data_IF_075701173678
#
_entry.id   IF_075701173678
#
_cell.length_a   1.000
_cell.length_b   1.000
_cell.length_c   1.000
_cell.angle_alpha   90.00
_cell.angle_beta   90.00
_cell.angle_gamma   90.00
#
_symmetry.space_group_name_H-M   'P 1'
#
loop_
_entity.id
_entity.type
_entity.pdbx_description
1 polymer ?
#
# COMPACT_ATOMS: atom_id res chain seq x y z
N UNK A 1 22.05 -1.34 8.72
CA UNK A 1 23.41 -1.42 7.56
C UNK A 1 24.17 -2.05 8.41
N UNK A 2 24.09 -2.78 9.72
CA UNK A 2 25.47 -2.76 10.74
C UNK A 2 26.11 -3.88 9.72
N UNK A 3 26.21 -5.19 9.50
CA UNK A 3 26.77 -6.46 9.15
C UNK A 3 26.33 -6.87 7.28
N UNK A 4 24.81 -6.34 7.23
CA UNK A 4 24.58 -6.29 6.04
C UNK A 4 24.80 -5.72 4.74
N UNK A 5 26.19 -6.39 3.35
CA UNK A 5 25.71 -5.97 2.43
C UNK A 5 25.07 -4.93 1.72
N UNK A 6 25.19 -3.99 1.08
CA UNK A 6 24.20 -2.94 0.75
C UNK A 6 24.76 -2.51 -0.48
N UNK A 7 24.64 -2.47 -1.34
CA UNK A 7 24.70 -2.02 -2.68
C UNK A 7 23.66 -0.57 -3.32
N UNK A 8 24.18 0.82 -3.30
CA UNK A 8 23.62 1.89 -3.55
C UNK A 8 23.39 2.06 -5.13
N UNK A 9 22.54 1.97 -6.27
CA UNK A 9 22.39 2.47 -7.47
C UNK A 9 21.79 3.73 -7.66
N UNK A 10 22.68 4.79 -8.22
CA UNK A 10 21.90 5.77 -8.52
C UNK A 10 22.07 7.02 -9.79
N UNK A 11 22.46 5.36 -10.73
CA UNK A 11 22.69 6.29 -12.01
C UNK A 11 21.56 5.64 -12.86
N UNK A 12 20.32 6.04 -14.29
CA UNK A 12 19.86 5.59 -14.69
C UNK A 12 20.41 4.29 -15.58
N UNK A 13 21.55 4.11 -16.06
CA UNK A 13 22.20 3.18 -17.19
C UNK A 13 22.05 1.65 -16.09
N UNK A 14 22.63 2.15 -14.84
CA UNK A 14 22.95 1.02 -13.83
C UNK A 14 21.22 0.59 -13.29
N UNK A 15 20.74 0.97 -12.84
CA UNK A 15 19.46 1.02 -12.88
C UNK A 15 18.76 -0.03 -13.90
N UNK A 16 19.19 0.19 -15.24
CA UNK A 16 18.12 -0.03 -16.23
C UNK A 16 18.87 -1.87 -16.46
N UNK A 17 19.87 -2.31 -15.74
CA UNK A 17 21.09 -3.02 -16.30
C UNK A 17 20.51 -4.24 -15.14
N UNK A 18 20.08 -3.17 -13.86
CA UNK A 18 19.41 -4.18 -12.71
C UNK A 18 18.23 -4.85 -12.63
N UNK A 19 17.53 -3.77 -13.72
CA UNK A 19 15.96 -4.52 -13.87
C UNK A 19 15.41 -4.62 -15.52
N UNK A 20 16.51 -4.90 -16.29
CA UNK A 20 16.34 -5.68 -17.75
C UNK A 20 17.42 -7.15 -17.05
N UNK A 21 18.80 -7.07 -17.50
CA UNK A 21 20.10 -8.20 -17.39
C UNK A 21 19.95 -8.92 -16.08
N UNK A 22 19.95 -8.14 -15.02
CA UNK A 22 20.10 -8.77 -13.81
C UNK A 22 18.56 -9.17 -12.93
N UNK A 23 17.44 -8.94 -13.72
CA UNK A 23 16.16 -8.53 -12.91
C UNK A 23 15.71 -9.74 -12.40
N UNK A 24 15.63 -11.09 -12.52
CA UNK A 24 15.58 -12.43 -11.93
C UNK A 24 16.28 -12.58 -10.77
N UNK A 25 17.93 -12.09 -10.71
CA UNK A 25 18.66 -12.33 -10.25
C UNK A 25 18.43 -10.89 -8.54
N UNK A 26 17.86 -9.81 -8.71
CA UNK A 26 17.63 -9.01 -8.27
C UNK A 26 16.52 -8.93 -7.51
N UNK A 27 15.42 -9.74 -8.39
CA UNK A 27 13.50 -9.83 -7.59
C UNK A 27 13.05 -10.26 -6.08
N UNK A 28 14.51 -10.58 -5.92
CA UNK A 28 14.26 -11.09 -4.33
C UNK A 28 14.16 -10.22 -3.29
N UNK A 29 13.30 -10.13 -2.06
CA UNK A 29 13.50 -9.47 -1.17
C UNK A 29 14.01 -9.81 0.18
N UNK A 30 14.72 -8.89 0.99
CA UNK A 30 15.85 -9.02 1.76
C UNK A 30 14.72 -9.68 2.88
N UNK A 31 14.57 -10.65 3.25
CA UNK A 31 14.16 -11.34 4.63
C UNK A 31 14.43 -10.39 5.95
N UNK A 32 13.33 -9.58 6.32
CA UNK A 32 13.92 -9.06 7.74
C UNK A 32 12.41 -9.91 9.03
N UNK A 33 12.89 -10.24 9.95
CA UNK A 33 12.65 -10.49 10.96
C UNK A 33 11.12 -10.03 11.41
N UNK A 34 11.07 -8.42 11.51
CA UNK A 34 9.82 -7.47 11.58
C UNK A 34 9.20 -8.06 10.60
N UNK A 35 9.51 -7.79 9.05
CA UNK A 35 8.47 -8.51 7.92
C UNK A 35 8.13 -9.92 7.86
N UNK A 36 8.54 -10.59 8.20
CA UNK A 36 7.62 -12.05 8.66
C UNK A 36 7.10 -12.29 9.39
N UNK A 37 6.62 -11.11 10.89
CA UNK A 37 5.34 -10.81 11.31
C UNK A 37 4.12 -10.98 10.95
N UNK A 38 4.41 -9.49 9.79
CA UNK A 38 3.22 -8.97 9.53
C UNK A 38 2.85 -9.26 7.30
N UNK A 39 3.84 -10.18 7.06
CA UNK A 39 4.17 -10.57 5.94
C UNK A 39 3.45 -11.75 5.55
N UNK A 40 2.83 -13.20 6.23
CA UNK A 40 2.28 -14.24 5.99
C UNK A 40 3.93 -15.13 6.28
N UNK A 41 4.89 -14.73 6.97
CA UNK A 41 6.13 -15.40 6.68
C UNK A 41 6.55 -14.98 5.46
N UNK A 42 6.44 -13.57 4.90
CA UNK A 42 6.88 -13.46 3.46
C UNK A 42 6.70 -14.16 2.57
N UNK A 43 5.43 -14.62 2.53
CA UNK A 43 4.11 -15.55 1.68
C UNK A 43 3.65 -14.29 1.03
N UNK A 44 3.48 -12.75 1.43
CA UNK A 44 2.43 -11.86 0.67
C UNK A 44 3.52 -11.24 -0.96
N UNK A 45 2.83 -11.10 -1.92
CA UNK A 45 3.22 -11.12 -2.62
C UNK A 45 4.31 -9.61 -3.06
N UNK A 46 4.14 -8.41 -2.12
CA UNK A 46 5.23 -7.73 -1.81
C UNK A 46 7.10 -8.07 -1.30
N UNK A 47 6.42 -9.24 -0.57
CA UNK A 47 8.05 -9.86 0.54
C UNK A 47 8.13 -11.15 -0.11
N UNK A 48 7.63 -12.08 -1.13
CA UNK A 48 8.01 -13.49 -1.25
C UNK A 48 9.08 -13.24 -2.20
N UNK A 49 10.23 -14.37 -1.90
CA UNK A 49 11.31 -14.29 -3.31
C UNK A 49 10.81 -14.90 -4.30
N UNK A 50 11.54 -14.44 -6.12
CA UNK A 50 10.91 -14.25 -6.83
C UNK A 50 11.29 -16.71 -7.18
N UNK A 51 10.21 -17.07 -8.01
CA UNK A 51 9.94 -18.18 -7.94
C UNK A 51 8.44 -19.06 -8.50
N UNK A 52 8.40 -19.84 -8.49
CA UNK A 52 6.87 -20.35 -9.15
C UNK A 52 6.12 -19.81 -8.57
N UNK A 53 6.03 -19.90 -7.13
CA UNK A 53 4.85 -19.16 -6.04
C UNK A 53 4.67 -17.47 -6.26
N UNK A 54 5.70 -16.79 -6.53
CA UNK A 54 5.47 -15.53 -6.44
C UNK A 54 5.27 -15.17 -7.71
N UNK A 55 5.66 -15.76 -8.65
CA UNK A 55 5.17 -15.97 -10.42
C UNK A 55 3.40 -16.43 -10.24
N UNK A 56 3.10 -16.94 -9.90
CA UNK A 56 2.11 -17.47 -9.70
C UNK A 56 0.87 -16.80 -9.05
N UNK A 57 1.35 -16.08 -7.70
CA UNK A 57 0.35 -14.72 -7.09
C UNK A 57 0.53 -13.48 -8.18
N UNK A 58 1.69 -13.05 -8.95
CA UNK A 58 1.99 -12.24 -9.66
C UNK A 58 1.01 -12.37 -11.17
N UNK A 59 0.66 -13.28 -11.68
CA UNK A 59 -0.17 -14.01 -12.85
C UNK A 59 -1.59 -13.42 -12.33
N UNK A 60 -1.73 -14.11 -10.98
CA UNK A 60 -3.29 -14.07 -10.50
C UNK A 60 -3.69 -12.23 -10.44
N UNK A 61 -2.73 -11.44 -9.87
CA UNK A 61 -3.09 -10.24 -9.32
C UNK A 61 -2.97 -9.29 -10.63
N UNK A 62 -1.96 -9.58 -11.73
CA UNK A 62 -2.15 -9.24 -12.90
C UNK A 62 -3.16 -9.39 -13.68
N UNK A 63 -4.38 -10.18 -13.44
CA UNK A 63 -5.44 -11.02 -14.70
C UNK A 63 -6.23 -10.24 -13.74
N UNK A 64 -6.65 -10.62 -12.49
CA UNK A 64 -8.00 -10.78 -11.47
C UNK A 64 -7.95 -9.30 -10.86
N UNK A 65 -6.82 -8.30 -10.84
CA UNK A 65 -7.27 -7.20 -10.23
C UNK A 65 -6.40 -5.78 -10.71
N UNK A 66 -5.16 -5.98 -11.45
CA UNK A 66 -4.73 -5.09 -12.18
C UNK A 66 -5.07 -5.36 -13.58
N UNK A 67 -5.39 -6.01 -14.37
CA UNK A 67 -5.69 -5.90 -15.98
C UNK A 67 -6.28 -4.23 -16.05
N UNK A 68 -6.31 -4.22 -17.61
CA UNK A 68 -6.85 -3.04 -17.62
C UNK A 68 -8.43 -2.82 -18.12
N UNK A 69 -8.94 -3.83 -17.84
CA UNK A 69 -10.16 -3.96 -17.99
C UNK A 69 -10.62 -3.56 -16.37
N UNK A 70 -10.17 -4.45 -15.34
CA UNK A 70 -10.22 -4.12 -14.01
C UNK A 70 -10.16 -2.62 -13.36
N UNK A 71 -8.94 -2.23 -14.00
CA UNK A 71 -8.53 -0.41 -13.49
C UNK A 71 -9.89 0.26 -14.48
N UNK A 72 -10.26 0.04 -15.17
CA UNK A 72 -11.10 0.70 -16.28
C UNK A 72 -12.22 1.36 -15.20
N UNK A 73 -13.17 -0.52 -15.15
CA UNK A 73 -14.12 -0.69 -14.36
C UNK A 73 -13.69 0.36 -13.15
N UNK A 74 -12.90 0.05 -12.42
CA UNK A 74 -12.85 0.61 -10.74
C UNK A 74 -12.94 1.45 -10.99
N UNK A 75 -11.78 2.30 -11.26
CA UNK A 75 -11.78 3.80 -12.11
C UNK A 75 -13.13 4.62 -12.26
N UNK A 76 -13.70 4.09 -13.13
CA UNK A 76 -15.40 4.53 -13.59
C UNK A 76 -16.32 4.33 -12.37
N UNK A 77 -15.98 3.09 -11.62
CA UNK A 77 -17.26 2.87 -10.62
C UNK A 77 -16.93 3.49 -9.23
N UNK A 78 -16.17 2.72 -8.66
CA UNK A 78 -15.71 3.15 -7.07
C UNK A 78 -14.45 3.85 -6.43
N UNK A 79 -14.14 4.37 -8.02
CA UNK A 79 -12.92 5.69 -8.04
C UNK A 79 -13.67 6.94 -7.71
N UNK A 80 -14.35 7.04 -9.51
CA UNK A 80 -15.19 8.40 -9.27
C UNK A 80 -16.49 8.55 -8.29
N UNK A 81 -17.20 7.90 -7.72
CA UNK A 81 -18.02 7.46 -6.68
C UNK A 81 -17.46 8.10 -4.78
N UNK A 82 -16.43 7.45 -5.00
CA UNK A 82 -15.66 7.90 -4.15
C UNK A 82 -14.91 9.57 -3.91
N UNK A 83 -14.37 9.99 -4.91
CA UNK A 83 -13.82 11.31 -5.60
C UNK A 83 -15.16 12.18 -5.13
N UNK A 84 -16.48 11.74 -5.72
CA UNK A 84 -17.58 12.55 -5.98
C UNK A 84 -17.42 12.60 -4.55
N UNK A 85 -17.76 11.53 -3.52
CA UNK A 85 -18.40 11.77 -1.95
C UNK A 85 -17.92 12.51 -1.69
N UNK A 86 -15.80 12.57 -1.70
CA UNK A 86 -15.05 13.22 -1.27
C UNK A 86 -15.31 15.36 -1.12
N UNK A 87 -15.43 15.57 -2.91
CA UNK A 87 -15.81 16.83 -2.95
C UNK A 87 -17.22 17.08 -2.66
N UNK A 88 -18.28 16.24 -2.33
CA UNK A 88 -19.71 16.78 -1.58
C UNK A 88 -19.21 16.98 0.11
N UNK A 89 -18.44 16.35 0.30
CA UNK A 89 -18.83 16.80 1.93
C UNK A 89 -17.44 17.86 2.45
N UNK A 90 -16.57 18.16 0.85
CA UNK A 90 -16.34 19.68 1.05
C UNK A 90 -16.62 20.48 0.86
N UNK A 91 -17.51 20.35 -0.53
CA UNK A 91 -18.38 21.61 -0.44
C UNK A 91 -19.48 21.59 0.95
N UNK A 92 -20.14 20.71 1.48
CA UNK A 92 -20.98 21.33 2.63
C UNK A 92 -20.45 21.66 3.80
N UNK A 93 -19.13 21.26 3.60
CA UNK A 93 -18.10 21.60 5.07
C UNK A 93 -17.92 23.71 4.29
N UNK A 94 -17.43 23.92 3.44
CA UNK A 94 -17.50 25.00 2.82
C UNK A 94 -18.64 26.17 3.31
N UNK A 95 -20.10 25.24 2.83
CA UNK A 95 -21.38 25.77 2.81
C UNK A 95 -21.71 26.24 4.57
N UNK A 96 -21.31 25.18 5.62
CA UNK A 96 -21.43 25.33 6.87
C UNK A 96 -20.23 26.32 7.43
N UNK A 97 -19.74 26.96 6.70
CA UNK A 97 -18.04 27.65 7.48
C UNK A 97 -18.98 29.26 7.29
N UNK A 98 -18.83 29.79 8.86
CA UNK A 98 -19.06 31.54 8.65
C UNK A 98 -18.31 32.21 8.00
N UNK A 99 -18.30 32.34 6.70
CA UNK A 99 -17.27 33.12 5.73
C UNK A 99 -17.46 32.38 4.15
N UNK A 100 -18.22 31.72 4.20
CA UNK A 100 -18.42 30.40 2.84
C UNK A 100 -17.00 29.67 2.42
N UNK A 101 -16.15 29.79 3.33
CA UNK A 101 -14.76 29.15 2.78
C UNK A 101 -14.32 28.16 4.27
N UNK A 102 -14.17 26.71 4.12
CA UNK A 102 -14.08 25.68 5.33
C UNK A 102 -12.67 25.56 4.69
N UNK A 103 -11.34 25.88 5.91
CA UNK A 103 -9.68 24.67 5.96
C UNK A 103 -10.20 23.13 5.99
N UNK A 104 -9.10 23.24 5.20
CA UNK A 104 -9.19 21.53 4.72
C UNK A 104 -7.67 20.68 4.76
N UNK A 105 -7.90 19.61 5.77
CA UNK A 105 -6.22 19.28 5.60
C UNK A 105 -6.44 17.68 4.37
N UNK A 106 -6.04 18.47 3.17
CA UNK A 106 -5.80 17.89 2.29
C UNK A 106 -5.33 16.44 2.17
N UNK A 107 -4.28 16.38 2.76
CA UNK A 107 -3.49 15.45 3.73
C UNK A 107 -4.57 14.05 3.83
N UNK A 108 -4.80 14.52 4.70
CA UNK A 108 -6.29 13.09 5.61
C UNK A 108 -7.40 13.21 4.82
N UNK A 109 -7.61 13.85 3.88
CA UNK A 109 -9.06 13.96 2.55
C UNK A 109 -8.24 12.71 1.54
N UNK A 110 -7.17 12.84 0.90
CA UNK A 110 -6.59 11.98 0.12
C UNK A 110 -6.42 10.61 0.76
N UNK A 111 -5.87 10.67 2.44
CA UNK A 111 -5.52 9.55 2.51
C UNK A 111 -7.29 8.38 3.10
N UNK A 112 -7.87 9.29 3.43
CA UNK A 112 -9.49 8.84 3.57
C UNK A 112 -10.07 8.60 2.48
N UNK A 113 -9.61 9.42 1.31
CA UNK A 113 -10.16 8.72 0.14
C UNK A 113 -9.36 6.99 -0.52
N UNK A 114 -8.08 7.35 -0.45
CA UNK A 114 -7.38 6.15 -0.68
C UNK A 114 -7.93 4.91 -0.01
N UNK A 115 -8.22 4.65 1.00
CA UNK A 115 -8.59 3.93 2.24
C UNK A 115 -9.93 3.56 1.65
N UNK A 116 -10.56 4.71 1.27
CA UNK A 116 -12.05 4.10 1.37
C UNK A 116 -12.24 3.12 -0.39
N UNK A 117 -11.53 3.84 -1.59
CA UNK A 117 -11.66 2.91 -2.54
C UNK A 117 -10.86 1.55 -1.99
N UNK A 118 -9.70 1.18 -1.25
CA UNK A 118 -9.19 0.21 -1.36
C UNK A 118 -10.20 -0.76 -0.75
N UNK A 119 -10.68 -0.37 0.35
CA UNK A 119 -11.69 -0.94 1.24
C UNK A 119 -13.17 -1.42 0.57
N UNK A 120 -13.64 -1.01 -0.42
CA UNK A 120 -14.41 -0.90 -1.49
C UNK A 120 -14.62 -1.86 -2.76
N UNK A 121 -13.14 -2.02 -2.87
CA UNK A 121 -12.80 -2.40 -3.74
C UNK A 121 -12.32 -4.04 -3.53
N UNK A 122 -11.78 -4.21 -2.19
CA UNK A 122 -11.40 -5.94 -1.89
C UNK A 122 -12.32 -6.35 -0.64
N UNK A 123 -13.06 -5.73 0.01
CA UNK A 123 -14.02 -6.02 0.94
C UNK A 123 -15.56 -6.16 -0.18
N UNK A 124 -15.48 -5.11 -1.13
CA UNK A 124 -16.99 -5.11 -1.43
C UNK A 124 -17.92 -4.84 -0.80
N UNK A 125 -17.45 -4.12 0.64
CA UNK A 125 -18.32 -3.53 1.70
C UNK A 125 -19.14 -2.52 0.55
N UNK A 126 -20.52 -3.07 0.17
CA UNK A 126 -21.88 -1.98 -0.07
C UNK A 126 -21.37 -1.33 1.27
N UNK A 127 -20.98 0.04 0.78
CA UNK A 127 -21.06 1.53 2.38
C UNK A 127 -23.07 1.22 2.26
N UNK A 128 -23.88 0.81 2.65
CA UNK A 128 -24.75 0.81 3.53
C UNK A 128 -24.60 1.69 4.88
N UNK A 129 -24.00 3.28 4.83
CA UNK A 129 -23.88 4.39 5.38
C UNK A 129 -23.88 5.76 4.13
N UNK A 130 -24.70 5.89 3.50
CA UNK A 130 -24.87 7.56 3.62
C UNK A 130 -24.38 7.85 4.69
N UNK A 131 -22.97 8.63 4.69
CA UNK A 131 -23.11 9.87 6.13
C UNK A 131 -21.88 9.69 7.26
N UNK A 132 -21.32 7.95 6.73
CA UNK A 132 -20.06 7.98 8.30
C UNK A 132 -18.59 8.40 7.56
N UNK A 133 -17.46 9.37 7.82
CA UNK A 133 -16.38 9.70 7.26
C UNK A 133 -15.72 8.66 6.94
N UNK A 134 -15.58 7.69 7.59
CA UNK A 134 -14.57 6.63 7.46
C UNK A 134 -15.68 4.88 8.07
N UNK A 135 -15.79 3.70 7.11
CA UNK A 135 -15.96 2.63 8.16
C UNK A 135 -15.51 2.44 9.19
N UNK A 136 -16.10 1.48 9.64
CA UNK A 136 -15.63 0.78 11.43
C UNK A 136 -14.11 -0.21 11.08
N UNK A 137 -14.05 -0.53 9.59
CA UNK A 137 -12.93 -1.68 9.19
C UNK A 137 -11.77 -0.84 9.07
N UNK A 138 -12.63 0.62 7.87
CA UNK A 138 -11.45 1.05 7.88
C UNK A 138 -10.57 1.64 8.65
N UNK A 139 -11.24 2.40 9.83
CA UNK A 139 -10.50 2.65 11.00
C UNK A 139 -10.14 1.54 11.56
N UNK A 140 -10.08 0.54 12.17
CA UNK A 140 -9.66 -0.78 12.26
C UNK A 140 -8.19 -1.04 11.50
N UNK A 141 -8.63 -0.67 10.28
CA UNK A 141 -7.22 -0.99 9.37
C UNK A 141 -6.42 0.06 9.52
N UNK A 142 -6.50 1.42 9.35
CA UNK A 142 -6.03 2.17 9.57
C UNK A 142 -5.16 2.30 10.86
N UNK A 143 -5.69 1.78 12.32
CA UNK A 143 -4.75 1.10 13.18
C UNK A 143 -3.76 0.46 13.29
N UNK A 144 -4.27 -0.13 12.82
CA UNK A 144 -3.47 -1.50 12.38
C UNK A 144 -2.52 -0.92 11.78
N UNK A 145 -2.44 -0.54 10.24
CA UNK A 145 -1.00 0.30 9.32
C UNK A 145 -0.47 1.33 10.11
N UNK A 146 -1.29 2.25 10.97
CA UNK A 146 -0.49 3.15 12.02
C UNK A 146 0.56 2.50 12.95
N UNK A 147 0.48 1.38 13.45
CA UNK A 147 1.47 0.58 14.20
C UNK A 147 2.07 -0.42 13.72
N UNK A 148 1.84 -0.73 12.06
CA UNK A 148 3.00 -2.00 11.28
C UNK A 148 4.04 -1.34 10.85
N UNK A 149 3.69 -0.12 9.84
CA UNK A 149 4.46 0.87 9.20
C UNK A 149 5.74 1.33 9.71
N UNK A 150 6.34 1.78 11.00
CA UNK A 150 7.26 2.01 11.65
C UNK A 150 8.03 0.83 11.86
N UNK A 151 7.63 -0.38 12.19
CA UNK A 151 8.36 -1.37 12.25
C UNK A 151 9.28 -2.18 11.01
N UNK A 152 8.47 -1.64 9.58
CA UNK A 152 8.87 -2.15 8.52
C UNK A 152 9.44 -1.51 7.83
N UNK A 153 9.31 0.54 8.26
CA UNK A 153 9.95 1.26 7.41
C UNK A 153 11.78 1.98 8.35
N UNK A 154 11.72 1.77 9.55
CA UNK A 154 12.49 1.72 9.77
C UNK A 154 13.75 1.09 9.97
N UNK A 155 14.85 1.47 10.11
CA UNK A 155 16.27 0.88 10.40
C UNK A 155 16.00 0.42 11.77
N UNK A 156 15.61 -1.31 12.05
CA UNK A 156 15.54 -1.80 13.58
C UNK A 156 16.95 -2.56 13.96
N UNK A 157 17.02 -2.18 14.97
CA UNK A 157 18.36 -3.38 15.73
C UNK A 157 17.83 -4.75 15.25
N UNK A 158 16.87 -5.19 15.65
CA UNK A 158 16.48 -6.72 15.65
C UNK A 158 16.17 -7.11 14.37
N UNK A 159 16.42 -6.23 13.11
CA UNK A 159 16.38 -6.41 11.42
C UNK A 159 18.02 -6.92 11.43
N UNK A 160 18.71 -6.35 11.97
CA UNK A 160 20.19 -6.02 11.68
C UNK A 160 21.37 -7.23 12.53
N UNK A 161 20.67 -7.44 13.99
CA UNK A 161 21.47 -8.10 14.90
C UNK A 161 20.99 -9.89 14.52
N UNK A 162 19.88 -10.20 13.96
CA UNK A 162 19.45 -11.40 14.20
C UNK A 162 20.67 -11.95 12.70
N UNK A 163 20.96 -11.50 11.77
CA UNK A 163 21.37 -12.01 10.70
C UNK A 163 22.50 -12.51 10.95
N UNK A 164 23.47 -11.59 12.09
CA UNK A 164 24.46 -12.05 12.23
C UNK A 164 24.84 -13.09 13.61
N UNK A 165 23.83 -14.05 14.15
CA UNK A 165 23.63 -15.27 14.56
C UNK A 165 23.25 -16.37 13.58
N UNK A 166 23.01 -16.18 12.71
CA UNK A 166 22.53 -17.29 11.76
C UNK A 166 23.83 -17.83 10.68
N UNK A 167 24.89 -17.47 11.19
CA UNK A 167 26.00 -17.74 10.74
C UNK A 167 27.32 -18.73 11.60
#
# INVERSE_FOLDING_TARGET
MGSRPTVVVSSPEHAKECFTEHDVALANRPRFPSQQLVSFDGAALSTSSYGPYWRNLRRVAAVHLLSAHRVGCMAATTIAAEVRAMVRRMSRAAQASHGGAARIELKRRLFDLSLSVLMETIAQTKTSRAEADISLEAKEFKGIVDKVVPYLGTANLWDDVHSSLAH
#
